data_IF_619299311846
#
_entry.id   IF_619299311846
#
_cell.length_a   1.000
_cell.length_b   1.000
_cell.length_c   1.000
_cell.angle_alpha   90.00
_cell.angle_beta   90.00
_cell.angle_gamma   90.00
#
_symmetry.space_group_name_H-M   'P 1'
#
loop_
_entity.id
_entity.type
_entity.pdbx_description
1 polymer ?
#
# COMPACT_ATOMS: atom_id res chain seq x y z
N UNK A 1 -23.55 27.31 -50.63
CA UNK A 1 -22.79 27.67 -50.28
C UNK A 1 -22.96 28.84 -49.40
N UNK A 2 -22.52 28.74 -47.95
CA UNK A 2 -21.66 28.43 -47.35
C UNK A 2 -21.93 27.85 -46.15
N UNK A 3 -22.05 26.32 -45.14
CA UNK A 3 -20.94 26.45 -44.09
C UNK A 3 -21.50 26.35 -43.11
N UNK A 4 -22.26 26.07 -41.90
CA UNK A 4 -22.33 26.26 -40.43
C UNK A 4 -21.54 25.23 -40.23
N UNK A 5 -20.31 26.52 -39.52
CA UNK A 5 -19.37 25.30 -38.63
C UNK A 5 -20.22 25.34 -37.49
N UNK A 6 -20.21 23.58 -37.36
CA UNK A 6 -20.22 23.13 -35.74
C UNK A 6 -18.90 23.51 -34.89
N UNK A 7 -18.81 24.48 -34.04
CA UNK A 7 -17.80 24.44 -33.06
C UNK A 7 -18.20 23.60 -32.13
N UNK A 8 -17.80 22.06 -32.16
CA UNK A 8 -17.84 21.32 -31.20
C UNK A 8 -16.03 21.83 -30.45
N UNK A 9 -16.36 22.09 -29.32
CA UNK A 9 -15.96 22.20 -27.71
C UNK A 9 -15.43 21.18 -27.26
N UNK A 10 -14.40 20.05 -27.53
CA UNK A 10 -14.15 18.91 -26.85
C UNK A 10 -13.58 19.32 -25.87
N UNK A 11 -14.51 19.54 -24.37
CA UNK A 11 -13.82 19.94 -22.99
C UNK A 11 -13.68 18.19 -23.47
N UNK A 12 -12.10 18.15 -22.79
CA UNK A 12 -11.66 17.04 -22.35
C UNK A 12 -11.37 17.19 -21.00
N UNK A 13 -12.47 16.22 -19.99
CA UNK A 13 -12.63 16.20 -19.00
C UNK A 13 -11.91 15.12 -18.83
N UNK A 14 -10.71 15.88 -18.01
CA UNK A 14 -9.69 14.85 -17.88
C UNK A 14 -10.09 14.21 -16.52
N UNK A 15 -10.95 13.22 -16.48
CA UNK A 15 -11.66 12.12 -15.16
C UNK A 15 -10.55 12.25 -14.11
N UNK A 16 -10.41 12.91 -12.79
CA UNK A 16 -9.30 12.46 -12.08
C UNK A 16 -9.84 10.91 -11.62
N UNK A 17 -7.97 10.28 -12.02
CA UNK A 17 -8.05 8.94 -11.21
C UNK A 17 -8.68 8.92 -9.73
N UNK A 18 -9.70 8.43 -9.73
CA UNK A 18 -9.97 8.02 -8.20
C UNK A 18 -8.92 7.79 -7.55
N UNK A 19 -8.43 8.51 -6.68
CA UNK A 19 -6.99 8.44 -4.89
C UNK A 19 -7.79 7.06 -4.41
N UNK A 20 -6.75 6.39 -4.73
CA UNK A 20 -6.83 5.14 -3.77
C UNK A 20 -7.34 5.18 -2.25
N UNK A 21 -8.83 4.69 -2.41
CA UNK A 21 -9.52 4.85 -1.23
C UNK A 21 -8.82 4.09 -0.25
N UNK A 22 -8.11 4.70 0.53
CA UNK A 22 -7.99 4.38 2.65
C UNK A 22 -6.31 5.16 2.42
N UNK A 23 -5.28 5.39 1.21
CA UNK A 23 -4.14 5.25 1.43
C UNK A 23 -3.66 5.86 0.38
N UNK A 24 -2.76 7.59 0.77
CA UNK A 24 -2.32 7.96 -0.20
C UNK A 24 -0.57 7.12 0.24
N UNK A 25 0.04 6.97 -0.97
CA UNK A 25 1.64 6.55 -1.37
C UNK A 25 2.28 8.06 -1.51
N UNK A 26 3.37 8.19 -0.60
CA UNK A 26 4.18 9.18 -0.78
C UNK A 26 5.64 8.91 -0.87
N UNK A 27 5.88 9.41 -1.89
CA UNK A 27 7.64 9.27 -2.42
C UNK A 27 7.86 7.92 -2.38
N UNK A 28 6.55 7.36 -3.17
CA UNK A 28 6.94 5.92 -3.81
C UNK A 28 7.72 5.66 -5.27
N UNK A 29 8.97 4.92 -5.06
CA UNK A 29 9.74 4.47 -6.00
C UNK A 29 9.82 3.31 -6.07
N UNK A 30 9.30 2.26 -6.11
CA UNK A 30 8.49 1.12 -6.17
C UNK A 30 8.14 0.41 -7.48
N UNK A 31 7.56 1.64 -8.06
CA UNK A 31 6.97 1.17 -9.60
C UNK A 31 8.27 1.57 -10.31
N UNK A 32 9.09 2.45 -10.26
CA UNK A 32 10.09 2.52 -11.17
C UNK A 32 11.02 1.13 -11.06
N UNK A 33 11.42 1.05 -9.95
CA UNK A 33 12.28 -0.44 -9.20
C UNK A 33 11.75 -1.70 -10.29
N UNK A 34 10.25 -2.06 -10.25
CA UNK A 34 9.28 -2.51 -10.62
C UNK A 34 9.60 -3.25 -12.70
N UNK A 35 9.18 -1.53 -12.87
CA UNK A 35 9.25 -1.22 -14.35
C UNK A 35 10.94 -1.59 -14.83
N UNK A 36 11.85 -1.26 -14.54
CA UNK A 36 13.26 -1.79 -14.94
C UNK A 36 13.47 -3.15 -14.55
N UNK A 37 13.71 -3.76 -15.74
CA UNK A 37 13.80 -5.66 -15.82
C UNK A 37 15.16 -5.82 -15.72
N UNK A 38 16.09 -4.74 -15.52
CA UNK A 38 17.10 -5.17 -15.13
C UNK A 38 18.16 -5.25 -13.62
N UNK A 39 17.42 -4.79 -12.69
CA UNK A 39 17.30 -4.78 -11.11
C UNK A 39 17.01 -6.27 -10.58
N UNK A 40 18.30 -6.72 -10.02
CA UNK A 40 18.34 -8.12 -9.52
C UNK A 40 17.41 -8.20 -7.79
N UNK A 41 17.39 -6.84 -7.44
CA UNK A 41 17.12 -6.60 -6.18
C UNK A 41 15.29 -6.02 -6.08
N UNK A 42 14.45 -5.61 -5.81
CA UNK A 42 12.98 -4.97 -5.70
C UNK A 42 13.59 -4.38 -4.50
N UNK A 43 14.81 -3.24 -4.31
CA UNK A 43 14.99 -2.13 -3.44
C UNK A 43 14.33 -1.30 -3.84
N UNK A 44 13.08 -0.29 -2.72
CA UNK A 44 12.42 0.93 -3.10
C UNK A 44 12.06 1.48 -1.90
N UNK A 45 12.16 2.74 -1.50
CA UNK A 45 11.58 3.71 -0.70
C UNK A 45 9.88 3.62 -0.68
N UNK A 46 8.89 3.41 0.25
CA UNK A 46 7.38 3.85 -0.22
C UNK A 46 7.00 4.18 0.82
N UNK A 47 6.01 4.82 1.32
CA UNK A 47 5.88 5.86 2.13
C UNK A 47 4.25 5.63 1.98
N UNK A 48 3.21 5.74 3.38
CA UNK A 48 1.60 5.70 2.70
C UNK A 48 1.33 6.59 4.33
N UNK A 49 0.19 7.41 3.99
CA UNK A 49 -0.85 8.01 4.83
C UNK A 49 -2.38 7.48 4.52
N UNK A 50 -2.41 7.97 5.84
CA UNK A 50 -4.22 7.05 5.72
C UNK A 50 -4.90 8.00 5.29
N UNK A 51 -5.97 7.90 4.60
CA UNK A 51 -6.95 9.37 3.89
C UNK A 51 -8.12 9.03 4.99
N UNK A 52 -8.56 10.32 4.62
CA UNK A 52 -10.06 10.79 5.85
C UNK A 52 -10.53 9.81 6.32
N UNK A 53 -10.91 8.51 5.25
CA UNK A 53 -11.78 7.60 6.01
C UNK A 53 -11.00 6.39 6.76
N UNK A 54 -10.11 6.53 6.40
CA UNK A 54 -9.03 5.58 7.01
C UNK A 54 -8.50 6.03 8.15
N UNK A 55 -8.60 7.47 8.44
CA UNK A 55 -8.36 8.12 9.75
C UNK A 55 -9.13 7.98 10.74
N UNK A 56 -10.68 8.02 10.63
CA UNK A 56 -11.64 7.78 10.98
C UNK A 56 -11.61 6.84 11.47
N UNK A 57 -11.77 5.61 10.76
CA UNK A 57 -11.44 3.95 11.47
C UNK A 57 -10.54 4.03 12.24
N UNK A 58 -9.14 4.62 12.14
CA UNK A 58 -8.46 3.93 13.19
C UNK A 58 -8.29 5.47 14.69
N UNK A 59 -8.88 5.82 14.44
CA UNK A 59 -9.42 6.61 15.57
C UNK A 59 -10.75 5.96 16.43
N UNK A 60 -11.47 5.22 15.39
CA UNK A 60 -12.51 4.23 15.90
C UNK A 60 -11.96 3.52 16.83
N UNK A 61 -11.07 2.57 15.82
CA UNK A 61 -10.27 1.78 16.99
C UNK A 61 -9.66 2.35 17.91
N UNK A 62 -9.37 3.09 18.25
CA UNK A 62 -8.35 3.32 19.41
C UNK A 62 -8.78 4.76 20.00
N UNK A 63 -10.32 4.63 20.08
CA UNK A 63 -11.10 5.00 21.02
C UNK A 63 -10.48 6.82 20.63
N UNK A 64 -10.08 7.40 19.81
CA UNK A 64 -10.30 8.44 19.63
C UNK A 64 -8.71 9.22 20.32
N UNK A 65 -7.67 8.11 20.68
CA UNK A 65 -6.48 8.53 21.06
C UNK A 65 -5.48 8.49 19.92
N UNK A 66 -5.16 7.89 18.52
CA UNK A 66 -5.00 8.04 17.28
C UNK A 66 -5.62 8.61 16.06
N UNK A 67 -5.08 9.91 15.46
CA UNK A 67 -6.15 10.06 14.74
C UNK A 67 -5.47 10.32 13.07
N UNK A 68 -3.94 10.32 13.17
CA UNK A 68 -3.20 10.27 11.80
C UNK A 68 -2.22 8.63 12.60
N UNK A 69 -1.51 8.02 10.81
CA UNK A 69 -0.48 7.87 11.13
C UNK A 69 -0.04 7.83 9.49
N UNK A 70 1.39 8.19 9.16
CA UNK A 70 2.31 8.09 8.51
C UNK A 70 3.63 7.21 8.33
N UNK A 71 3.49 6.35 7.72
CA UNK A 71 4.80 5.48 7.48
C UNK A 71 5.33 5.63 6.57
N UNK A 72 6.96 5.18 6.30
CA UNK A 72 7.65 5.19 5.68
C UNK A 72 8.84 4.26 5.89
N UNK A 73 8.77 2.78 4.66
CA UNK A 73 9.64 1.53 4.70
C UNK A 73 10.44 1.65 3.31
N UNK A 74 11.71 0.63 3.30
CA UNK A 74 12.37 0.43 2.40
C UNK A 74 11.85 -0.75 2.31
N UNK A 75 11.13 -1.32 1.46
CA UNK A 75 10.99 -2.63 0.80
C UNK A 75 11.82 -3.22 0.32
N UNK A 76 12.61 -4.43 0.43
CA UNK A 76 13.73 -5.19 -0.05
C UNK A 76 13.49 -6.80 -0.56
N UNK A 77 13.42 -7.01 -1.79
CA UNK A 77 13.06 -8.47 -2.11
C UNK A 77 14.02 -8.75 -3.44
N UNK A 78 14.56 -10.27 -3.13
CA UNK A 78 14.98 -10.19 -4.57
C UNK A 78 13.98 -10.59 -5.81
N UNK A 79 14.32 -9.94 -7.07
CA UNK A 79 13.37 -10.24 -8.06
C UNK A 79 12.99 -11.30 -8.02
N UNK A 80 14.14 -12.25 -8.13
CA UNK A 80 14.28 -14.22 -8.83
C UNK A 80 12.80 -14.69 -7.69
N UNK A 81 13.19 -14.43 -6.96
CA UNK A 81 12.30 -15.43 -5.70
C UNK A 81 11.07 -14.61 -5.87
N UNK A 82 10.50 -12.80 -5.96
CA UNK A 82 9.38 -12.65 -6.13
C UNK A 82 8.49 -13.47 -6.89
N UNK A 83 8.99 -13.70 -8.60
CA UNK A 83 9.09 -13.65 -9.43
C UNK A 83 8.29 -15.21 -9.64
N UNK A 84 9.28 -15.92 -8.99
CA UNK A 84 8.83 -17.35 -8.66
C UNK A 84 7.88 -17.69 -7.78
N UNK A 85 7.58 -16.76 -6.82
CA UNK A 85 6.46 -17.36 -6.18
C UNK A 85 5.28 -16.93 -6.30
N UNK A 86 5.25 -15.87 -7.48
CA UNK A 86 4.16 -15.14 -8.59
C UNK A 86 3.90 -16.31 -9.64
N UNK A 87 4.78 -17.24 -10.25
CA UNK A 87 4.85 -17.81 -10.78
C UNK A 87 3.84 -19.40 -10.44
N UNK A 88 4.71 -19.49 -9.18
CA UNK A 88 3.93 -20.73 -8.18
C UNK A 88 2.77 -20.60 -8.34
N UNK A 89 1.73 -19.62 -7.95
CA UNK A 89 0.21 -19.15 -8.01
C UNK A 89 0.37 -19.65 -6.78
N UNK A 90 0.92 -19.28 -5.85
CA UNK A 90 0.78 -19.79 -3.76
C UNK A 90 1.01 -18.35 -3.46
N UNK A 91 0.89 -18.00 -2.61
CA UNK A 91 1.13 -16.77 -1.56
C UNK A 91 2.53 -16.49 -1.53
N UNK A 92 2.34 -14.90 -1.86
CA UNK A 92 3.57 -14.46 -1.77
C UNK A 92 3.80 -13.52 -1.09
N UNK A 93 4.54 -13.97 0.12
CA UNK A 93 5.44 -13.68 1.49
C UNK A 93 6.67 -12.41 0.98
N UNK A 94 6.40 -11.50 1.49
CA UNK A 94 7.94 -11.20 1.73
C UNK A 94 8.29 -10.79 2.74
N UNK A 95 9.82 -11.04 3.57
CA UNK A 95 10.53 -11.05 4.16
C UNK A 95 10.16 -9.66 4.87
N UNK A 96 10.46 -10.21 6.32
CA UNK A 96 10.18 -9.05 7.01
C UNK A 96 10.76 -7.48 7.12
N UNK A 97 10.12 -6.53 7.04
CA UNK A 97 11.01 -5.31 7.19
C UNK A 97 10.69 -4.27 8.21
N UNK A 98 11.70 -3.56 8.69
CA UNK A 98 11.43 -2.55 9.45
C UNK A 98 10.49 -1.43 8.80
N UNK A 99 9.88 -0.80 9.84
CA UNK A 99 8.77 0.35 9.11
C UNK A 99 9.38 1.44 10.10
N UNK A 100 9.03 2.40 9.91
CA UNK A 100 9.31 3.42 10.51
C UNK A 100 7.73 4.21 10.14
N UNK A 101 7.14 4.75 11.32
CA UNK A 101 5.98 5.91 11.12
C UNK A 101 5.84 6.97 12.54
N UNK A 102 5.31 8.12 11.38
CA UNK A 102 4.47 9.05 13.01
C UNK A 102 3.32 8.98 13.00
N UNK A 103 3.02 8.51 14.12
CA UNK A 103 1.39 8.34 14.99
C UNK A 103 1.48 9.55 15.70
N UNK A 104 -0.19 9.93 14.90
CA UNK A 104 -0.44 11.49 16.36
C UNK A 104 -1.39 11.73 16.90
N UNK A 105 -0.85 11.26 18.12
CA UNK A 105 -2.01 11.17 19.22
C UNK A 105 -1.57 12.45 20.23
N UNK A 106 -3.20 12.72 20.48
CA UNK A 106 -3.57 13.85 21.84
C UNK A 106 -2.96 15.38 20.89
N UNK A 107 -2.96 15.17 19.41
CA UNK A 107 -2.50 16.13 18.85
C UNK A 107 -0.63 16.16 18.34
N UNK A 108 -0.05 15.25 19.21
CA UNK A 108 1.45 15.41 19.48
C UNK A 108 1.65 13.63 18.30
N UNK A 109 2.90 14.45 17.48
CA UNK A 109 3.67 13.44 16.77
C UNK A 109 4.58 12.41 17.55
N UNK A 110 3.90 11.11 17.71
CA UNK A 110 4.82 9.90 18.30
C UNK A 110 5.42 8.95 17.00
N UNK A 111 7.02 8.99 17.46
CA UNK A 111 7.21 8.32 16.60
C UNK A 111 7.14 6.85 17.04
N UNK A 112 6.71 5.67 15.83
CA UNK A 112 6.49 4.30 16.19
C UNK A 112 7.65 3.75 15.41
N UNK A 113 7.83 2.43 15.24
CA UNK A 113 8.55 1.26 14.71
C UNK A 113 7.55 -0.53 14.81
N UNK A 114 7.55 -0.62 13.60
CA UNK A 114 7.47 -2.21 13.59
C UNK A 114 7.83 -2.68 12.00
N UNK A 115 7.79 -4.06 12.21
CA UNK A 115 8.20 -4.83 11.29
C UNK A 115 7.08 -5.39 10.73
N UNK A 116 6.94 -5.19 8.96
CA UNK A 116 6.10 -5.43 7.86
C UNK A 116 6.32 -6.74 7.29
N UNK A 117 5.43 -7.70 7.40
CA UNK A 117 6.12 -8.79 6.38
C UNK A 117 4.78 -9.41 5.19
N UNK A 118 4.45 -8.70 4.57
CA UNK A 118 3.70 -8.73 3.32
C UNK A 118 3.15 -9.94 2.89
N UNK A 119 1.86 -10.30 2.47
CA UNK A 119 1.77 -11.40 1.87
C UNK A 119 0.21 -11.25 0.93
N UNK A 120 0.65 -11.73 -0.16
CA UNK A 120 -0.54 -11.56 -0.96
C UNK A 120 -0.79 -12.99 -2.14
N UNK A 121 -2.27 -13.26 -1.30
CA UNK A 121 -2.22 -14.43 -1.96
C UNK A 121 -3.00 -14.71 -3.42
N UNK A 122 -2.41 -15.34 -4.60
CA UNK A 122 -2.86 -15.80 -5.58
C UNK A 122 -4.43 -16.32 -6.09
N UNK A 123 -5.18 -16.40 -6.55
CA UNK A 123 -5.58 -17.59 -7.07
C UNK A 123 -5.03 -18.22 -8.34
N UNK A 124 -5.60 -19.48 -8.79
CA UNK A 124 -5.24 -19.67 -9.82
C UNK A 124 -4.86 -19.64 -11.33
N UNK A 125 -5.60 -18.33 -11.81
CA UNK A 125 -5.27 -17.48 -12.13
C UNK A 125 -4.39 -16.33 -12.33
N UNK A 126 -3.78 -16.30 -11.66
CA UNK A 126 -2.55 -15.68 -11.35
C UNK A 126 -2.96 -14.05 -10.55
N UNK A 127 -4.33 -13.52 -10.54
CA UNK A 127 -4.80 -12.45 -9.86
C UNK A 127 -4.62 -12.18 -7.94
N UNK A 128 -4.24 -11.42 -7.66
CA UNK A 128 -4.24 -11.04 -6.16
C UNK A 128 -5.55 -10.92 -5.73
N UNK A 129 -6.09 -11.90 -4.63
CA UNK A 129 -7.52 -11.92 -4.21
C UNK A 129 -7.45 -11.44 -2.45
N UNK A 130 -6.36 -11.73 -1.86
CA UNK A 130 -6.36 -10.89 -0.74
C UNK A 130 -4.66 -10.98 -0.39
N UNK A 131 -4.65 -9.60 0.59
CA UNK A 131 -3.28 -8.94 0.80
C UNK A 131 -3.36 -8.32 2.34
N UNK A 132 -2.40 -8.95 2.93
CA UNK A 132 -2.26 -8.61 4.30
C UNK A 132 -0.99 -7.94 4.74
N UNK A 133 -0.44 -6.82 5.43
CA UNK A 133 1.00 -6.05 5.79
C UNK A 133 1.26 -7.21 6.71
N UNK A 134 0.81 -8.18 7.90
CA UNK A 134 1.59 -8.89 8.31
C UNK A 134 2.43 -8.27 9.58
N UNK A 135 1.83 -6.85 9.96
CA UNK A 135 2.54 -6.02 11.08
C UNK A 135 2.88 -6.97 12.51
N UNK A 136 4.07 -6.70 13.02
CA UNK A 136 4.29 -7.24 14.35
C UNK A 136 5.56 -6.16 14.75
N UNK A 137 5.57 -6.14 16.04
CA UNK A 137 6.33 -6.12 17.08
C UNK A 137 6.58 -4.27 17.55
N UNK A 138 5.03 -3.96 17.19
CA UNK A 138 4.88 -2.40 17.16
C UNK A 138 5.36 -1.58 18.52
N UNK A 139 5.94 -0.48 18.37
CA UNK A 139 7.16 0.16 19.28
C UNK A 139 6.74 1.38 19.52
N UNK A 140 7.07 1.90 20.28
CA UNK A 140 6.70 3.69 20.79
C UNK A 140 5.95 4.05 21.44
N UNK A 141 4.88 3.45 21.99
CA UNK A 141 3.61 3.51 22.52
C UNK A 141 2.92 2.64 23.63
N UNK A 142 2.24 2.46 24.18
CA UNK A 142 2.10 1.85 25.03
C UNK A 142 1.25 0.84 24.57
N UNK A 143 1.51 -0.60 25.31
CA UNK A 143 0.92 -1.96 24.67
C UNK A 143 -0.67 -2.02 24.12
N UNK A 144 -1.89 -1.55 25.27
CA UNK A 144 -2.59 -1.52 24.54
C UNK A 144 -3.24 -0.56 23.36
N UNK A 145 -3.21 0.42 23.12
CA UNK A 145 -2.70 1.06 21.65
C UNK A 145 -1.60 0.95 20.93
N UNK A 146 -0.74 -0.05 21.27
CA UNK A 146 -0.31 -0.65 20.10
C UNK A 146 -0.76 -1.91 19.86
N UNK A 147 -1.87 -2.87 20.30
CA UNK A 147 -2.73 -3.54 19.69
C UNK A 147 -3.22 -2.91 18.97
N UNK A 148 -4.11 -2.05 19.15
CA UNK A 148 -5.25 -1.36 18.60
C UNK A 148 -4.98 -0.99 17.14
N UNK A 149 -3.81 -0.23 16.96
CA UNK A 149 -3.03 0.27 16.12
C UNK A 149 -2.54 -1.03 15.09
N UNK A 150 -2.11 -1.81 15.27
CA UNK A 150 -1.54 -3.53 14.61
C UNK A 150 -2.40 -4.48 14.37
N UNK A 151 -3.74 -4.00 15.07
CA UNK A 151 -5.48 -4.43 14.75
C UNK A 151 -5.93 -4.08 13.54
N UNK A 152 -5.62 -2.46 13.42
CA UNK A 152 -6.47 -1.90 12.54
C UNK A 152 -6.17 -2.23 11.34
N UNK A 153 -4.31 -2.11 11.31
CA UNK A 153 -3.39 -2.26 10.41
C UNK A 153 -3.61 -3.43 9.24
N UNK A 154 -3.77 -4.86 10.52
CA UNK A 154 -3.85 -6.05 9.76
C UNK A 154 -4.96 -6.59 9.33
N UNK A 155 -5.91 -5.78 9.61
CA UNK A 155 -7.75 -6.44 9.44
C UNK A 155 -8.44 -5.00 8.98
N UNK A 156 -8.13 -4.26 8.96
CA UNK A 156 -8.75 -3.25 7.75
C UNK A 156 -8.85 -3.39 6.20
N UNK A 157 -10.55 -3.49 6.11
CA UNK A 157 -11.29 -4.11 4.87
C UNK A 157 -10.84 -3.13 3.73
N UNK A 158 -10.43 -2.02 3.49
CA UNK A 158 -10.31 -0.82 2.94
C UNK A 158 -8.88 -0.88 3.04
N UNK A 159 -7.58 -1.14 3.70
CA UNK A 159 -6.13 -1.44 3.72
C UNK A 159 -6.02 -2.57 2.78
N UNK A 160 -6.68 -4.13 2.90
CA UNK A 160 -6.61 -4.87 2.43
C UNK A 160 -7.00 -4.85 0.98
N UNK A 161 -8.62 -3.97 0.66
CA UNK A 161 -8.82 -4.09 -0.54
C UNK A 161 -7.45 -3.01 -1.58
N UNK A 162 -7.53 -2.34 -1.09
CA UNK A 162 -6.45 -1.49 -1.52
C UNK A 162 -4.57 -2.27 -2.09
N UNK A 163 -4.11 -2.59 -0.91
CA UNK A 163 -3.31 -3.72 -1.76
C UNK A 163 -3.88 -5.03 -2.20
N UNK A 164 -4.73 -5.24 -2.39
CA UNK A 164 -4.87 -6.46 -3.48
C UNK A 164 -4.66 -5.66 -5.14
N UNK A 165 -5.56 -4.37 -4.50
CA UNK A 165 -5.72 -3.38 -5.67
C UNK A 165 -4.30 -2.95 -6.68
N UNK A 166 -3.33 -3.03 -5.57
CA UNK A 166 -2.03 -2.15 -6.20
C UNK A 166 -1.50 -3.87 -6.55
N UNK A 167 -1.47 -5.15 -6.09
CA UNK A 167 -0.58 -6.31 -6.40
C UNK A 167 -1.29 -6.27 -7.75
N UNK A 168 -2.18 -6.18 -7.97
CA UNK A 168 -3.03 -6.41 -9.16
C UNK A 168 -2.57 -5.62 -10.57
N UNK A 169 -2.09 -4.11 -10.09
CA UNK A 169 -1.62 -3.64 -10.93
C UNK A 169 0.16 -3.81 -11.43
N UNK A 170 0.70 -4.29 -10.22
CA UNK A 170 2.27 -4.69 -10.50
C UNK A 170 2.10 -6.36 -11.17
N UNK A 171 2.01 -7.38 -10.69
CA UNK A 171 2.02 -8.49 -11.20
C UNK A 171 2.05 -8.74 -12.62
N UNK A 172 0.81 -8.15 -13.77
CA UNK A 172 0.89 -8.31 -14.68
C UNK A 172 1.77 -7.64 -15.55
N UNK A 173 2.69 -6.53 -15.23
CA UNK A 173 3.83 -6.22 -15.57
C UNK A 173 5.11 -6.66 -15.41
N UNK A 174 5.24 -7.54 -14.32
CA UNK A 174 6.44 -8.42 -13.84
C UNK A 174 6.85 -9.44 -15.21
N UNK A 175 8.56 -9.63 -15.58
CA UNK A 175 9.16 -9.56 -16.30
C UNK A 175 8.64 -11.53 -17.23
N UNK A 176 8.17 -11.48 -18.10
CA UNK A 176 7.31 -12.61 -18.66
C UNK A 176 8.04 -13.43 -19.43
N UNK A 177 9.50 -13.96 -19.01
CA UNK A 177 10.87 -14.73 -19.50
C UNK A 177 11.52 -13.75 -20.38
#
# INVERSE_FOLDING_TARGET
MPRLACFLVLCCLAVPLPARAGVTLVGDTCRQIFDNPRAETIACQTGFRLDAAGRGRLASNSFGLVSDLACSAVISARRSEVIAKVRARGDVALPAQEVRCNLVSGGEPVPVAFHLAPVVRLNPAGQAVDARLGIRDLTGIPEPLATAVAEFLNNDAGLRQNLVAAANEIIPNLPKR
#
